data_IF_331492257343
#
_entry.id   IF_331492257343
#
_cell.length_a   1.000
_cell.length_b   1.000
_cell.length_c   1.000
_cell.angle_alpha   90.00
_cell.angle_beta   90.00
_cell.angle_gamma   90.00
#
_symmetry.space_group_name_H-M   'P 1'
#
loop_
_entity.id
_entity.type
_entity.pdbx_description
1 polymer ?
#
# COMPACT_ATOMS: atom_id res chain seq x y z
N UNK A 1 5.10 18.33 4.95
CA UNK A 1 5.18 17.49 6.52
C UNK A 1 3.84 17.15 7.01
N UNK A 2 3.33 18.12 7.74
CA UNK A 2 2.18 18.36 8.39
C UNK A 2 0.72 17.53 8.11
N UNK A 3 0.99 17.63 6.48
CA UNK A 3 -0.37 16.65 6.36
C UNK A 3 -0.63 15.61 6.48
N UNK A 4 0.73 14.59 5.88
CA UNK A 4 1.15 13.69 5.91
C UNK A 4 1.10 13.05 7.41
N UNK A 5 1.93 13.49 8.34
CA UNK A 5 1.50 13.50 9.62
C UNK A 5 0.26 13.24 10.25
N UNK A 6 -0.77 13.75 10.00
CA UNK A 6 -2.07 14.15 10.58
C UNK A 6 -2.90 12.49 10.01
N UNK A 7 -2.68 12.94 8.72
CA UNK A 7 -3.30 11.81 7.75
C UNK A 7 -3.16 10.49 7.94
N UNK A 8 -1.74 10.08 8.37
CA UNK A 8 -1.01 9.26 8.96
C UNK A 8 -1.78 8.20 10.21
N UNK A 9 -1.55 9.41 11.06
CA UNK A 9 -2.09 9.68 12.30
C UNK A 9 -3.82 8.61 12.23
N UNK A 10 -4.70 9.46 11.47
CA UNK A 10 -5.96 9.43 11.26
C UNK A 10 -5.87 7.58 10.47
N UNK A 11 -5.68 7.89 9.57
CA UNK A 11 -5.52 6.53 8.82
C UNK A 11 -5.60 5.04 9.61
N UNK A 12 -4.11 5.31 10.00
CA UNK A 12 -3.66 4.22 11.27
C UNK A 12 -5.06 3.70 12.05
N UNK A 13 -5.74 4.77 12.85
CA UNK A 13 -6.39 4.79 14.17
C UNK A 13 -8.12 4.18 13.06
N UNK A 14 -8.04 4.49 12.24
CA UNK A 14 -9.79 3.88 11.24
C UNK A 14 -9.15 2.84 11.07
N UNK A 15 -8.22 2.31 10.03
CA UNK A 15 -7.87 1.21 9.95
C UNK A 15 -8.06 -0.10 10.86
N UNK A 16 -7.24 0.63 11.98
CA UNK A 16 -7.19 -0.63 13.11
C UNK A 16 -8.41 -0.58 14.07
N UNK A 17 -9.05 0.14 13.93
CA UNK A 17 -10.54 0.47 13.87
C UNK A 17 -11.49 -0.89 13.73
N UNK A 18 -11.19 -0.50 12.11
CA UNK A 18 -12.48 -1.53 11.18
C UNK A 18 -11.33 -2.98 11.33
N UNK A 19 -10.43 -3.13 11.22
CA UNK A 19 -9.60 -4.28 11.57
C UNK A 19 -10.25 -5.07 12.16
N UNK A 20 -10.04 -4.28 13.84
CA UNK A 20 -10.53 -4.60 14.95
C UNK A 20 -11.94 -5.36 15.35
N UNK A 21 -12.84 -4.18 14.43
CA UNK A 21 -14.26 -4.82 14.72
C UNK A 21 -14.51 -5.83 13.45
N UNK A 22 -14.09 -6.04 12.12
CA UNK A 22 -14.16 -6.92 11.39
C UNK A 22 -13.79 -8.18 11.97
N UNK A 23 -12.37 -8.27 12.29
CA UNK A 23 -12.20 -8.88 13.02
C UNK A 23 -12.85 -9.90 14.56
N UNK A 24 -13.48 -9.24 15.15
CA UNK A 24 -15.21 -9.91 16.12
C UNK A 24 -16.18 -10.04 15.78
N UNK A 25 -16.63 -9.22 14.50
CA UNK A 25 -18.06 -9.35 14.67
C UNK A 25 -18.67 -9.99 13.32
N UNK A 26 -17.04 -10.23 12.54
CA UNK A 26 -17.80 -11.12 11.09
C UNK A 26 -17.06 -12.92 11.41
N UNK A 27 -17.35 -13.75 10.92
CA UNK A 27 -17.37 -15.24 10.92
C UNK A 27 -15.77 -15.55 10.32
N UNK A 28 -15.54 -14.67 9.02
CA UNK A 28 -14.33 -14.90 8.19
C UNK A 28 -13.53 -14.06 8.70
N UNK A 29 -13.56 -13.22 9.62
CA UNK A 29 -12.53 -12.19 10.14
C UNK A 29 -11.54 -13.35 11.48
N UNK A 30 -12.93 -13.91 12.24
CA UNK A 30 -12.63 -14.70 13.81
C UNK A 30 -11.53 -15.70 12.88
N UNK A 31 -12.32 -16.42 11.24
CA UNK A 31 -11.38 -17.44 11.45
C UNK A 31 -9.99 -17.21 10.74
N UNK A 32 -9.55 -15.69 10.14
CA UNK A 32 -8.58 -15.51 9.57
C UNK A 32 -7.45 -14.83 10.85
N UNK A 33 -7.88 -14.42 11.73
CA UNK A 33 -7.74 -13.86 12.89
C UNK A 33 -6.83 -15.39 13.91
N UNK A 34 -7.57 -16.17 13.73
CA UNK A 34 -7.17 -17.53 14.65
C UNK A 34 -5.84 -18.08 13.74
N UNK A 35 -6.05 -18.04 12.65
CA UNK A 35 -4.78 -18.52 11.79
C UNK A 35 -3.45 -17.27 11.93
N UNK A 36 -3.85 -16.59 11.30
CA UNK A 36 -2.37 -15.96 10.89
C UNK A 36 -2.26 -14.97 12.34
N UNK A 37 -3.20 -14.51 13.54
CA UNK A 37 -3.04 -13.33 14.68
C UNK A 37 -1.71 -13.98 14.98
N UNK A 38 -1.62 -15.22 15.41
CA UNK A 38 -0.08 -15.21 16.13
C UNK A 38 1.03 -14.94 15.82
N UNK A 39 0.98 -14.53 14.63
CA UNK A 39 2.14 -13.74 13.53
C UNK A 39 2.12 -12.24 14.08
N UNK A 40 0.87 -11.49 14.56
CA UNK A 40 1.33 -10.17 14.93
C UNK A 40 1.21 -10.17 16.64
N UNK A 41 1.67 -11.19 17.00
CA UNK A 41 1.22 -11.47 19.01
C UNK A 41 2.78 -11.38 19.47
N UNK A 42 3.10 -11.18 20.25
CA UNK A 42 4.47 -11.06 21.18
C UNK A 42 5.44 -10.09 20.83
N UNK A 43 6.81 -10.31 21.36
CA UNK A 43 7.86 -9.29 21.41
C UNK A 43 8.40 -9.36 19.84
N UNK A 44 8.34 -10.36 19.09
CA UNK A 44 8.94 -10.56 17.71
C UNK A 44 7.96 -10.12 16.69
N UNK A 45 7.05 -9.56 17.17
CA UNK A 45 5.82 -8.54 16.18
C UNK A 45 6.47 -6.88 15.94
N UNK A 46 7.23 -6.59 16.59
CA UNK A 46 7.14 -5.05 16.38
C UNK A 46 7.93 -4.77 15.48
N UNK A 47 8.55 -6.13 14.46
CA UNK A 47 9.02 -5.61 13.13
C UNK A 47 8.02 -5.82 12.30
N UNK A 48 7.16 -6.58 12.53
CA UNK A 48 6.01 -6.95 11.75
C UNK A 48 4.66 -5.37 11.71
N UNK A 49 4.54 -5.41 12.85
CA UNK A 49 3.87 -3.33 12.80
C UNK A 49 4.49 -2.60 12.50
N UNK A 50 6.06 -2.64 12.19
CA UNK A 50 6.50 -1.69 11.41
C UNK A 50 7.08 -1.89 9.98
N UNK A 51 6.56 -3.00 9.56
CA UNK A 51 6.64 -2.82 8.09
C UNK A 51 5.11 -2.85 7.92
N UNK A 52 4.51 -2.96 8.70
CA UNK A 52 3.21 -2.49 8.21
C UNK A 52 2.89 -0.96 7.95
N UNK A 53 3.19 -0.20 9.24
CA UNK A 53 3.41 1.08 9.36
C UNK A 53 4.55 1.39 8.07
N UNK A 54 5.00 0.73 7.96
CA UNK A 54 5.94 1.66 6.16
C UNK A 54 4.86 1.50 5.42
N UNK A 55 4.59 0.37 5.18
CA UNK A 55 3.46 0.34 3.67
C UNK A 55 2.64 1.46 4.17
N UNK A 56 1.73 1.16 5.01
CA UNK A 56 1.13 2.28 5.04
C UNK A 56 1.02 4.01 4.97
N UNK A 57 2.59 4.02 5.60
CA UNK A 57 2.84 5.84 4.73
C UNK A 57 3.64 5.70 3.54
N UNK A 58 3.81 4.37 2.69
CA UNK A 58 3.80 4.52 1.48
C UNK A 58 2.71 4.68 0.81
N UNK A 59 1.61 4.08 0.69
CA UNK A 59 0.27 4.56 0.24
C UNK A 59 -0.17 5.87 0.53
N UNK A 60 0.02 6.28 1.80
CA UNK A 60 -0.17 7.83 1.83
C UNK A 60 0.64 8.71 1.15
N UNK A 61 1.80 8.10 0.95
CA UNK A 61 2.51 9.24 -0.11
C UNK A 61 2.23 9.39 -1.35
N UNK A 62 1.65 7.57 -1.62
CA UNK A 62 1.63 7.53 -2.95
C UNK A 62 0.40 8.60 -3.58
N UNK A 63 -1.27 8.63 -2.68
CA UNK A 63 -2.02 9.87 -2.80
C UNK A 63 -1.63 10.89 -1.99
N UNK A 64 -0.50 11.37 -1.96
CA UNK A 64 0.19 12.88 -1.89
C UNK A 64 0.72 13.17 -3.73
N UNK A 65 1.34 11.85 -3.89
CA UNK A 65 2.05 12.02 -5.13
C UNK A 65 0.76 12.11 -6.01
N UNK A 66 -0.36 11.23 -6.61
CA UNK A 66 -1.08 11.69 -7.16
C UNK A 66 -1.90 13.29 -7.12
N UNK A 67 -2.09 13.57 -6.47
CA UNK A 67 -2.68 14.49 -6.08
C UNK A 67 -1.95 16.15 -6.35
N UNK A 68 -0.32 15.53 -6.13
CA UNK A 68 0.60 16.79 -6.69
C UNK A 68 0.56 16.40 -8.43
N UNK A 69 0.17 14.70 -9.12
CA UNK A 69 0.17 15.32 -10.40
C UNK A 69 -1.02 15.91 -11.21
N UNK A 70 -2.14 15.63 -10.41
CA UNK A 70 -3.51 16.06 -10.58
C UNK A 70 -3.18 17.89 -10.52
N UNK A 71 -2.37 18.65 -10.19
CA UNK A 71 -2.27 20.17 -10.12
C UNK A 71 -0.98 20.02 -11.17
N UNK A 72 -0.18 19.11 -11.03
CA UNK A 72 0.56 19.25 -12.28
C UNK A 72 -0.25 19.53 -13.73
N UNK A 73 -1.09 18.48 -13.92
CA UNK A 73 -2.04 18.73 -15.34
C UNK A 73 -2.77 19.55 -15.43
N UNK A 74 -2.60 20.49 -14.08
CA UNK A 74 -3.75 21.69 -14.16
C UNK A 74 -2.77 23.01 -14.66
N UNK A 75 -1.80 22.84 -14.02
CA UNK A 75 -0.31 24.54 -14.43
C UNK A 75 -0.24 23.84 -16.04
N UNK A 76 -0.02 22.66 -16.43
CA UNK A 76 0.33 22.59 -17.58
C UNK A 76 -0.51 23.00 -19.22
N UNK A 77 -1.90 23.06 -18.14
CA UNK A 77 -2.96 23.03 -19.38
C UNK A 77 -3.16 24.81 -19.34
N UNK A 78 -3.19 25.38 -18.28
CA UNK A 78 -2.62 27.09 -17.78
C UNK A 78 -1.84 27.51 -18.88
N UNK A 79 -0.80 26.84 -18.23
CA UNK A 79 0.28 27.47 -19.40
C UNK A 79 0.00 27.41 -20.83
N UNK A 80 -0.68 26.19 -21.08
CA UNK A 80 -0.38 26.34 -22.94
C UNK A 80 -1.49 27.69 -23.13
N UNK A 81 -2.86 27.35 -22.42
CA UNK A 81 -3.74 28.55 -22.61
C UNK A 81 -3.39 30.19 -22.75
N UNK A 82 -2.90 30.28 -21.62
CA UNK A 82 -1.84 31.88 -21.29
C UNK A 82 -0.91 31.84 -22.89
N UNK A 83 -0.48 31.08 -23.32
CA UNK A 83 0.74 30.89 -24.61
C UNK A 83 -0.46 31.33 -25.51
N UNK A 84 -1.46 30.68 -26.07
CA UNK A 84 -2.42 30.71 -27.10
C UNK A 84 -2.95 31.92 -27.36
N UNK A 85 -3.25 32.37 -25.83
CA UNK A 85 -4.24 33.61 -25.49
C UNK A 85 -3.80 34.64 -25.85
N UNK A 86 -1.86 34.72 -25.50
CA UNK A 86 -0.47 35.84 -25.84
C UNK A 86 -0.58 35.98 -27.23
N UNK A 87 -0.65 34.90 -27.94
CA UNK A 87 -0.67 34.46 -29.50
C UNK A 87 -2.05 35.34 -30.21
N UNK A 88 -3.34 34.98 -29.42
CA UNK A 88 -4.76 35.71 -29.93
C UNK A 88 -4.39 37.26 -29.76
N UNK A 89 -3.94 38.10 -28.49
CA UNK A 89 -4.33 38.77 -28.57
C UNK A 89 -3.20 39.89 -28.86
N UNK A 90 -2.03 39.48 -29.59
CA UNK A 90 -0.98 40.16 -30.05
C UNK A 90 -0.25 40.58 -28.94
N UNK A 91 -0.08 39.97 -27.76
CA UNK A 91 0.77 40.05 -26.72
C UNK A 91 2.14 39.35 -26.53
N UNK A 92 3.22 40.25 -26.98
CA UNK A 92 3.94 39.02 -27.14
C UNK A 92 4.88 38.64 -25.00
N UNK A 93 4.57 39.30 -24.41
CA UNK A 93 4.45 39.56 -23.21
C UNK A 93 4.37 38.07 -22.43
N UNK A 94 2.91 38.08 -22.86
CA UNK A 94 2.06 37.05 -22.24
C UNK A 94 1.98 35.39 -23.18
N UNK A 95 2.64 35.92 -24.01
CA UNK A 95 3.33 34.11 -24.84
C UNK A 95 4.60 33.68 -24.48
N UNK A 96 5.32 34.51 -24.25
CA UNK A 96 6.13 33.92 -23.64
C UNK A 96 6.61 33.66 -21.89
N UNK A 97 5.91 34.29 -21.59
CA UNK A 97 5.12 33.83 -20.02
C UNK A 97 4.87 32.57 -20.18
N UNK A 98 3.76 32.30 -20.94
CA UNK A 98 3.11 30.66 -21.12
C UNK A 98 3.94 29.56 -21.79
N UNK A 99 5.08 30.35 -22.79
CA UNK A 99 5.82 29.77 -23.16
C UNK A 99 6.92 28.45 -21.68
N UNK A 100 7.49 30.05 -21.29
CA UNK A 100 8.70 29.65 -20.05
C UNK A 100 7.24 28.77 -19.23
N UNK A 101 6.14 28.92 -18.43
CA UNK A 101 5.61 27.94 -18.10
C UNK A 101 5.47 26.53 -18.28
N UNK A 102 5.36 26.45 -19.53
CA UNK A 102 4.96 25.45 -19.88
C UNK A 102 6.51 24.00 -19.97
N UNK A 103 7.53 25.00 -20.13
CA UNK A 103 8.75 24.24 -19.93
C UNK A 103 9.25 24.22 -18.45
N UNK A 104 8.86 25.13 -17.27
CA UNK A 104 8.82 25.03 -15.78
C UNK A 104 7.91 23.26 -15.96
N UNK A 105 6.50 23.60 -16.18
CA UNK A 105 5.83 22.14 -15.95
C UNK A 105 6.62 20.98 -16.33
N UNK A 106 7.23 20.86 -17.47
CA UNK A 106 7.91 19.69 -18.21
C UNK A 106 9.05 19.40 -17.16
N UNK A 107 9.82 19.70 -16.35
CA UNK A 107 10.87 19.93 -15.76
C UNK A 107 10.40 19.11 -14.35
N UNK A 108 9.16 20.04 -13.74
CA UNK A 108 8.53 19.43 -12.58
C UNK A 108 8.01 18.13 -12.82
N UNK A 109 7.60 17.96 -14.06
CA UNK A 109 6.54 16.57 -14.15
C UNK A 109 7.80 15.77 -14.12
N UNK A 110 9.26 15.72 -14.93
CA UNK A 110 10.31 14.67 -15.29
C UNK A 110 10.32 14.73 -13.33
N UNK A 111 11.15 15.20 -12.68
CA UNK A 111 11.51 15.42 -11.45
C UNK A 111 9.97 14.60 -10.59
N UNK A 112 8.07 14.91 -10.94
CA UNK A 112 7.39 14.13 -9.66
C UNK A 112 7.38 12.47 -10.87
N UNK A 113 7.63 12.49 -12.07
CA UNK A 113 7.89 11.39 -12.56
C UNK A 113 8.55 10.27 -12.13
N UNK A 114 10.20 10.60 -12.06
CA UNK A 114 11.16 10.03 -11.67
C UNK A 114 10.75 9.68 -9.62
N UNK A 115 10.55 10.67 -9.16
CA UNK A 115 10.19 9.94 -7.49
C UNK A 115 8.63 9.14 -7.68
N UNK A 116 7.78 9.09 -8.40
CA UNK A 116 6.55 7.90 -8.57
C UNK A 116 6.78 6.62 -9.19
N UNK A 117 7.60 6.80 -10.17
CA UNK A 117 8.67 5.10 -10.77
C UNK A 117 8.96 4.80 -9.61
N UNK A 118 10.25 5.07 -9.01
CA UNK A 118 10.81 5.11 -7.91
C UNK A 118 9.84 3.92 -6.60
N UNK A 119 8.98 4.80 -6.39
CA UNK A 119 8.20 4.87 -4.95
C UNK A 119 7.20 3.58 -5.48
N UNK A 120 6.93 3.76 -6.35
CA UNK A 120 5.99 2.62 -7.02
C UNK A 120 7.01 1.03 -6.65
N UNK A 121 8.66 0.71 -7.60
CA UNK A 121 9.29 -0.24 -7.56
C UNK A 121 9.55 -0.39 -6.44
N UNK A 122 10.07 0.72 -5.13
CA UNK A 122 10.00 0.33 -3.65
C UNK A 122 9.08 0.03 -2.99
N UNK A 123 7.51 0.41 -3.26
CA UNK A 123 6.69 -0.57 -2.88
C UNK A 123 6.06 -1.53 -3.24
N UNK A 124 6.37 -2.36 -4.80
CA UNK A 124 6.46 -3.65 -4.90
C UNK A 124 7.68 -4.15 -4.00
N UNK A 125 8.89 -3.86 -3.56
CA UNK A 125 10.07 -4.87 -3.30
C UNK A 125 9.10 -4.94 -1.75
N UNK A 126 8.87 -3.85 -1.08
CA UNK A 126 8.70 -3.93 0.29
C UNK A 126 7.51 -4.92 0.46
N UNK A 127 6.75 -5.14 -0.72
CA UNK A 127 5.06 -5.20 -0.44
C UNK A 127 5.68 -6.83 -0.58
N UNK A 128 6.36 -7.31 -1.59
CA UNK A 128 7.22 -8.94 -2.20
C UNK A 128 7.46 -9.38 -0.88
N UNK A 129 8.62 -8.76 -0.11
CA UNK A 129 9.55 -8.88 0.89
C UNK A 129 8.46 -9.46 2.01
N UNK A 130 7.60 -8.53 2.60
CA UNK A 130 6.47 -9.14 3.90
C UNK A 130 5.66 -9.86 3.34
N UNK A 131 5.40 -10.51 2.11
CA UNK A 131 4.67 -11.26 1.55
C UNK A 131 5.21 -12.85 1.93
N UNK A 132 6.34 -12.74 1.21
CA UNK A 132 7.61 -13.48 1.04
C UNK A 132 7.78 -14.39 2.93
N UNK A 133 7.93 -13.28 3.46
CA UNK A 133 8.52 -13.75 5.21
C UNK A 133 7.20 -13.92 5.68
N UNK A 134 6.11 -13.28 5.49
CA UNK A 134 4.51 -13.67 5.97
C UNK A 134 4.22 -15.36 5.88
N UNK A 135 4.32 -15.79 4.55
CA UNK A 135 4.27 -17.19 4.00
C UNK A 135 5.10 -18.31 4.72
N UNK A 136 6.43 -17.73 4.42
CA UNK A 136 6.98 -18.66 5.10
C UNK A 136 6.92 -19.13 6.93
N UNK A 137 6.67 -18.22 7.37
CA UNK A 137 5.94 -18.11 9.16
C UNK A 137 4.91 -19.11 8.70
N UNK A 138 3.76 -19.06 7.78
CA UNK A 138 2.51 -19.38 7.59
C UNK A 138 2.69 -21.02 6.98
N UNK A 139 3.30 -20.81 6.44
CA UNK A 139 3.62 -22.73 5.75
C UNK A 139 4.01 -23.47 6.97
N UNK A 140 5.63 -23.29 7.62
CA UNK A 140 6.44 -23.80 8.93
C UNK A 140 5.16 -23.56 10.20
N UNK A 141 4.38 -22.91 10.57
CA UNK A 141 3.42 -22.94 11.53
C UNK A 141 2.71 -24.23 11.36
N UNK A 142 1.41 -23.85 9.65
CA UNK A 142 0.23 -24.99 9.55
C UNK A 142 1.04 -26.33 9.52
N UNK A 143 2.33 -26.49 8.66
CA UNK A 143 3.27 -27.41 8.84
C UNK A 143 3.13 -28.38 9.73
N UNK A 144 3.94 -27.74 10.94
CA UNK A 144 4.32 -28.28 12.31
C UNK A 144 3.18 -28.30 13.25
N UNK A 145 1.83 -27.51 12.92
CA UNK A 145 0.97 -27.67 13.67
C UNK A 145 0.04 -29.15 12.97
N UNK A 146 0.01 -29.73 11.75
CA UNK A 146 -0.09 -30.45 10.99
C UNK A 146 0.85 -32.41 11.21
N UNK A 147 1.98 -31.59 11.34
CA UNK A 147 3.19 -32.92 11.86
C UNK A 147 2.73 -33.26 13.69
N UNK A 148 2.45 -32.20 14.44
CA UNK A 148 2.33 -32.44 15.21
C UNK A 148 0.95 -33.35 15.88
N UNK A 149 1.34 -34.14 17.36
CA UNK A 149 0.50 -35.14 17.74
C UNK A 149 0.07 -36.42 17.21
N UNK A 150 0.86 -36.99 15.84
CA UNK A 150 -0.19 -37.65 14.80
C UNK A 150 -0.81 -36.99 14.03
N UNK A 151 -1.48 -35.41 14.32
CA UNK A 151 -3.01 -35.00 13.57
C UNK A 151 -2.86 -35.53 11.88
N UNK A 152 -1.95 -36.00 11.26
CA UNK A 152 -2.13 -36.28 9.97
C UNK A 152 -2.76 -37.64 10.03
N UNK A 153 -2.30 -38.41 10.99
CA UNK A 153 -3.18 -39.98 11.21
C UNK A 153 -4.44 -39.80 12.15
N UNK A 154 -4.79 -39.23 12.87
CA UNK A 154 -5.48 -39.07 14.26
C UNK A 154 -6.95 -38.58 13.60
N UNK A 155 -6.57 -37.63 12.00
CA UNK A 155 -7.69 -36.81 11.36
C UNK A 155 -8.33 -38.04 10.27
N UNK A 156 -7.87 -39.15 10.45
CA UNK A 156 -8.60 -40.05 9.68
C UNK A 156 -9.59 -40.47 10.29
N UNK A 157 -10.14 -40.42 11.93
CA UNK A 157 -10.79 -41.28 12.36
C UNK A 157 -11.77 -40.26 12.65
N UNK A 158 -11.82 -38.89 12.66
CA UNK A 158 -12.62 -37.58 12.64
C UNK A 158 -14.02 -37.44 12.00
N UNK A 159 -15.13 -37.22 12.34
CA UNK A 159 -16.56 -37.88 11.33
C UNK A 159 -16.14 -36.50 10.04
N UNK A 160 -15.79 -35.31 10.24
CA UNK A 160 -15.41 -34.51 9.04
C UNK A 160 -14.00 -34.90 8.57
N UNK A 161 -13.63 -35.80 7.33
CA UNK A 161 -12.43 -36.25 6.54
C UNK A 161 -11.82 -34.40 6.10
N UNK A 162 -10.71 -34.23 5.98
CA UNK A 162 -10.16 -33.09 5.00
C UNK A 162 -9.37 -33.21 3.88
N UNK A 163 -10.37 -33.24 2.92
CA UNK A 163 -10.04 -33.43 1.51
C UNK A 163 -8.77 -32.83 1.04
N UNK A 164 -7.67 -33.43 0.89
CA UNK A 164 -6.46 -32.76 0.38
C UNK A 164 -5.58 -31.89 0.81
N UNK A 165 -5.42 -32.52 2.60
CA UNK A 165 -4.32 -31.32 3.26
C UNK A 165 -2.55 -30.91 2.43
N UNK A 166 -2.43 -31.55 2.00
CA UNK A 166 -1.00 -31.03 0.84
C UNK A 166 -1.29 -29.92 -0.05
N UNK A 167 -2.70 -29.47 -0.73
CA UNK A 167 -2.84 -28.97 -1.57
C UNK A 167 -3.27 -27.36 -0.83
N UNK A 168 -3.48 -27.97 0.54
CA UNK A 168 -3.76 -26.41 1.24
C UNK A 168 -2.48 -26.09 2.33
N UNK A 169 -1.70 -26.19 2.12
CA UNK A 169 -0.49 -26.17 3.22
C UNK A 169 0.35 -25.86 1.95
#
# INVERSE_FOLDING_TARGET
MLWILKTYAITAVLSLLVLVLLAKFTVWGRQYWRITGDYFKGRKSIGVWAWVAVLLLSTIISVRLDVLLSYYGNDLFTSLQVAFQGRGADNDEMRESGIHGFWMSLIVFAILATIYISRVMLDIYLTQRFIIRWRMWLTDRVTCDWLDDRAYYRTRFTDSDIDNPDQRI
#
